data_IF_975798554764
#
_entry.id   IF_975798554764
#
_cell.length_a   1.000
_cell.length_b   1.000
_cell.length_c   1.000
_cell.angle_alpha   90.00
_cell.angle_beta   90.00
_cell.angle_gamma   90.00
#
_symmetry.space_group_name_H-M   'P 1'
#
loop_
_entity.id
_entity.type
_entity.pdbx_description
1 polymer ?
#
# COMPACT_ATOMS: atom_id res chain seq x y z
N UNK A 1 -19.99 8.75 -17.82
CA UNK A 1 -21.14 9.53 -18.48
C UNK A 1 -20.88 9.24 -20.07
N UNK A 2 -20.83 7.97 -21.07
CA UNK A 2 -21.13 7.68 -22.62
C UNK A 2 -21.35 6.50 -22.61
N UNK A 3 -22.28 5.61 -22.11
CA UNK A 3 -23.20 4.59 -22.20
C UNK A 3 -24.92 4.82 -22.52
N UNK A 4 -24.64 6.31 -21.34
CA UNK A 4 -26.08 6.32 -21.31
C UNK A 4 -26.36 7.85 -22.43
N UNK A 5 -25.84 8.10 -23.35
CA UNK A 5 -25.83 8.67 -24.09
C UNK A 5 -25.69 8.54 -25.83
N UNK A 6 -25.31 7.50 -25.74
CA UNK A 6 -25.38 6.76 -27.12
C UNK A 6 -24.41 7.19 -27.93
N UNK A 7 -23.36 7.80 -27.50
CA UNK A 7 -21.37 8.37 -28.61
C UNK A 7 -20.80 7.47 -28.49
N UNK A 8 -19.93 7.26 -29.89
CA UNK A 8 -19.04 6.41 -30.32
C UNK A 8 -17.79 6.16 -29.56
N UNK A 9 -17.01 5.47 -29.27
CA UNK A 9 -15.70 5.80 -29.00
C UNK A 9 -14.78 6.75 -29.24
N UNK A 10 -14.98 6.86 -30.52
CA UNK A 10 -14.19 7.87 -31.46
C UNK A 10 -14.51 9.31 -30.91
N UNK A 11 -16.18 9.76 -31.33
CA UNK A 11 -16.10 10.65 -30.68
C UNK A 11 -16.19 11.34 -29.43
N UNK A 12 -16.14 10.30 -28.38
CA UNK A 12 -15.33 10.38 -26.73
C UNK A 12 -14.18 10.87 -26.54
N UNK A 13 -13.47 10.22 -27.77
CA UNK A 13 -12.08 10.13 -27.99
C UNK A 13 -11.50 11.70 -28.10
N UNK A 14 -12.05 12.18 -29.28
CA UNK A 14 -11.97 13.44 -29.67
C UNK A 14 -12.53 14.75 -28.75
N UNK A 15 -13.44 14.17 -27.95
CA UNK A 15 -14.10 15.52 -27.05
C UNK A 15 -13.16 15.69 -26.10
N UNK A 16 -12.79 14.31 -25.32
CA UNK A 16 -11.79 14.33 -24.52
C UNK A 16 -10.31 14.54 -24.70
N UNK A 17 -9.95 14.58 -25.76
CA UNK A 17 -8.88 14.71 -26.82
C UNK A 17 -7.66 13.95 -25.90
N UNK A 18 -8.40 12.86 -26.06
CA UNK A 18 -7.22 11.19 -24.87
C UNK A 18 -7.23 10.25 -26.53
N UNK A 19 -6.47 9.14 -26.46
CA UNK A 19 -6.57 8.23 -27.54
C UNK A 19 -7.84 7.16 -27.36
N UNK A 20 -8.09 6.88 -28.45
CA UNK A 20 -9.05 5.59 -28.25
C UNK A 20 -8.86 4.41 -27.06
N UNK A 21 -7.89 3.99 -27.21
CA UNK A 21 -7.08 2.97 -26.28
C UNK A 21 -7.08 3.66 -25.00
N UNK A 22 -7.24 4.65 -24.16
CA UNK A 22 -7.25 5.43 -22.99
C UNK A 22 -9.34 5.24 -22.81
N UNK A 23 -10.12 5.43 -23.40
CA UNK A 23 -11.71 5.67 -23.69
C UNK A 23 -11.70 3.90 -23.19
N UNK A 24 -11.30 3.45 -24.17
CA UNK A 24 -11.62 1.62 -23.94
C UNK A 24 -11.34 1.21 -22.36
N UNK A 25 -10.07 1.56 -22.22
CA UNK A 25 -9.89 0.80 -21.18
C UNK A 25 -10.16 1.82 -19.32
N UNK A 26 -10.36 3.09 -19.78
CA UNK A 26 -11.62 3.51 -18.72
C UNK A 26 -12.68 2.95 -18.62
N UNK A 27 -12.90 2.99 -19.83
CA UNK A 27 -14.67 2.29 -19.56
C UNK A 27 -14.71 0.82 -19.23
N UNK A 28 -13.57 0.03 -19.62
CA UNK A 28 -13.92 -1.43 -19.21
C UNK A 28 -13.69 -1.57 -18.07
N UNK A 29 -12.76 -0.97 -16.84
CA UNK A 29 -12.39 -0.81 -15.58
C UNK A 29 -13.63 0.17 -14.95
N UNK A 30 -14.10 0.99 -15.56
CA UNK A 30 -15.63 1.56 -14.89
C UNK A 30 -16.69 -0.02 -14.99
N UNK A 31 -16.46 -0.32 -15.89
CA UNK A 31 -17.80 -1.99 -16.07
C UNK A 31 -17.25 -2.76 -14.91
N UNK A 32 -15.93 -3.01 -15.09
CA UNK A 32 -15.98 -4.37 -14.24
C UNK A 32 -15.59 -3.88 -12.12
N UNK A 33 -15.08 -2.82 -12.11
CA UNK A 33 -14.76 -1.99 -10.45
C UNK A 33 -16.05 -1.20 -10.26
N UNK A 34 -16.95 -0.64 -11.27
CA UNK A 34 -17.44 0.50 -11.05
C UNK A 34 -16.79 1.71 -10.19
N UNK A 35 -15.58 1.88 -10.75
CA UNK A 35 -14.74 2.95 -9.97
C UNK A 35 -14.04 3.90 -11.82
N UNK A 36 -14.26 4.94 -11.38
CA UNK A 36 -13.66 6.15 -12.71
C UNK A 36 -12.63 6.82 -11.92
N UNK A 37 -12.02 5.97 -10.40
CA UNK A 37 -10.55 6.35 -10.00
C UNK A 37 -9.14 5.72 -11.04
N UNK A 38 -8.39 6.81 -10.82
CA UNK A 38 -6.82 6.13 -11.36
C UNK A 38 -6.23 5.56 -9.99
N UNK A 39 -7.05 5.70 -8.90
CA UNK A 39 -6.35 5.22 -7.44
C UNK A 39 -5.40 3.30 -7.69
N UNK A 40 -4.47 3.64 -7.25
CA UNK A 40 -3.56 2.30 -7.43
C UNK A 40 -4.02 1.74 -6.14
N UNK A 41 -4.61 0.85 -5.56
CA UNK A 41 -4.99 -0.23 -4.74
C UNK A 41 -4.34 -1.20 -4.80
N UNK A 42 -3.07 -1.63 -3.74
CA UNK A 42 -2.77 -3.08 -3.43
C UNK A 42 -1.33 -3.30 -4.31
N UNK A 43 -0.70 -2.26 -4.99
CA UNK A 43 0.13 -1.92 -5.35
C UNK A 43 1.88 -2.17 -4.40
N UNK A 44 2.63 -2.28 -4.87
CA UNK A 44 3.77 -2.46 -4.51
C UNK A 44 4.13 -4.05 -3.28
N UNK A 45 5.50 -4.02 -2.91
CA UNK A 45 5.85 -5.33 -2.04
C UNK A 45 4.84 -5.49 -1.06
N UNK A 46 4.50 -6.14 -0.63
CA UNK A 46 3.29 -6.90 0.84
C UNK A 46 4.81 -6.28 1.71
N UNK A 47 4.78 -5.39 3.04
CA UNK A 47 5.39 -5.03 3.99
C UNK A 47 5.44 -6.73 4.57
N UNK A 48 7.00 -7.23 5.53
CA UNK A 48 7.40 -8.40 6.64
C UNK A 48 6.66 -8.11 7.41
N UNK A 49 6.32 -7.02 8.15
CA UNK A 49 5.70 -6.13 9.45
C UNK A 49 4.20 -6.41 9.28
N UNK A 50 3.79 -7.41 9.09
CA UNK A 50 1.80 -7.45 9.57
C UNK A 50 1.66 -7.40 10.81
N UNK A 51 -0.15 -6.42 10.87
CA UNK A 51 -0.30 -5.47 12.24
C UNK A 51 -0.26 -6.27 13.38
N UNK A 52 -0.17 -7.83 13.24
CA UNK A 52 0.36 -8.38 14.78
C UNK A 52 1.67 -7.59 15.43
N UNK A 53 2.55 -8.13 14.25
CA UNK A 53 3.95 -7.63 14.71
C UNK A 53 4.50 -6.42 15.04
N UNK A 54 3.66 -5.54 14.30
CA UNK A 54 3.62 -4.20 14.01
C UNK A 54 3.34 -3.67 15.80
N UNK A 55 1.90 -4.17 16.27
CA UNK A 55 1.69 -4.19 17.94
C UNK A 55 2.86 -4.63 18.51
N UNK A 56 3.41 -5.53 18.77
CA UNK A 56 4.13 -6.65 19.45
C UNK A 56 5.20 -5.78 19.87
N UNK A 57 5.83 -4.93 18.52
CA UNK A 57 7.16 -4.24 18.53
C UNK A 57 6.57 -2.73 19.69
N UNK A 58 5.45 -1.99 19.00
CA UNK A 58 5.28 -1.14 19.28
C UNK A 58 5.21 -1.38 21.39
N UNK A 59 4.57 -2.30 21.70
CA UNK A 59 4.78 -3.17 22.97
C UNK A 59 6.04 -2.66 23.68
N UNK A 60 6.92 -3.68 22.68
CA UNK A 60 8.53 -3.55 23.25
C UNK A 60 8.95 -1.96 23.41
N UNK A 61 8.87 -1.49 22.42
CA UNK A 61 9.36 0.01 22.90
C UNK A 61 8.80 0.74 23.72
N UNK A 62 7.63 0.57 23.76
CA UNK A 62 6.62 1.32 25.58
C UNK A 62 7.37 0.76 26.63
N UNK A 63 7.48 -0.54 26.88
CA UNK A 63 8.16 -1.51 27.87
C UNK A 63 10.00 -0.88 27.92
N UNK A 64 10.38 -0.52 27.30
CA UNK A 64 12.11 -0.38 27.47
C UNK A 64 12.42 0.89 26.37
N UNK A 65 11.64 2.07 27.02
CA UNK A 65 11.22 3.78 26.44
C UNK A 65 13.12 4.08 26.94
N UNK A 66 13.87 3.50 27.79
CA UNK A 66 15.67 3.77 27.94
C UNK A 66 16.97 2.90 27.33
N UNK A 67 15.85 1.85 26.54
CA UNK A 67 16.98 1.24 25.90
C UNK A 67 17.48 1.92 24.16
N UNK A 68 18.42 0.60 23.99
CA UNK A 68 19.45 1.38 22.61
C UNK A 68 18.06 0.57 21.32
N UNK A 69 17.78 0.93 20.17
CA UNK A 69 17.32 0.70 19.36
C UNK A 69 18.10 -0.85 18.58
N UNK A 70 19.51 -0.70 19.20
CA UNK A 70 20.32 -2.57 18.73
C UNK A 70 19.77 -3.20 19.96
N UNK A 71 19.75 -2.89 21.06
CA UNK A 71 19.03 -3.81 22.32
C UNK A 71 17.76 -4.36 22.22
N UNK A 72 16.70 -3.17 21.56
CA UNK A 72 15.06 -3.41 20.99
C UNK A 72 15.25 -4.96 19.85
N UNK A 73 16.39 -5.07 18.77
CA UNK A 73 16.26 -6.00 17.66
C UNK A 73 16.96 -7.12 18.43
N UNK A 74 17.94 -7.10 19.01
CA UNK A 74 18.46 -8.46 20.15
C UNK A 74 17.23 -9.04 20.86
N UNK A 75 16.47 -7.71 21.40
CA UNK A 75 15.50 -8.77 22.04
C UNK A 75 14.02 -9.38 21.08
N UNK A 76 13.98 -8.64 20.20
CA UNK A 76 12.78 -8.80 19.41
C UNK A 76 12.92 -10.31 18.66
N UNK A 77 14.46 -10.20 18.16
CA UNK A 77 14.85 -11.55 17.07
C UNK A 77 15.23 -12.92 18.25
N UNK A 78 15.25 -12.37 19.93
CA UNK A 78 15.38 -13.43 20.23
C UNK A 78 13.87 -14.16 20.68
N UNK A 79 12.99 -14.13 19.77
CA UNK A 79 11.99 -14.83 20.20
C UNK A 79 11.61 -15.92 18.63
N UNK A 80 11.53 -16.93 18.39
CA UNK A 80 11.67 -17.93 17.72
C UNK A 80 10.74 -18.02 16.10
N UNK A 81 10.18 -16.84 16.10
CA UNK A 81 9.11 -16.93 15.19
C UNK A 81 9.23 -15.52 13.71
N UNK A 82 10.58 -15.02 14.01
CA UNK A 82 10.77 -14.46 12.51
C UNK A 82 12.70 -13.71 13.17
N UNK A 83 13.60 -14.31 12.47
CA UNK A 83 14.91 -13.40 11.88
C UNK A 83 14.18 -12.22 11.11
N UNK A 84 13.95 -11.27 11.61
CA UNK A 84 14.10 -10.03 10.80
C UNK A 84 14.94 -8.89 11.28
N UNK A 85 15.59 -8.40 9.61
CA UNK A 85 16.71 -7.69 9.78
C UNK A 85 16.75 -6.60 10.58
N UNK A 86 17.85 -6.13 10.76
CA UNK A 86 17.85 -4.60 11.61
C UNK A 86 17.03 -3.53 11.07
N UNK A 87 17.83 -3.58 9.83
CA UNK A 87 16.82 -2.20 9.00
C UNK A 87 15.31 -2.26 8.84
N UNK A 88 14.75 -4.15 8.70
CA UNK A 88 13.36 -3.41 9.02
C UNK A 88 12.52 -3.24 9.90
N UNK A 89 13.21 -3.58 10.91
CA UNK A 89 12.79 -3.27 12.26
C UNK A 89 13.12 -1.44 12.32
N UNK A 90 13.94 -1.43 12.37
CA UNK A 90 14.45 0.07 12.64
C UNK A 90 13.70 1.21 10.84
N UNK A 91 13.38 0.87 9.72
CA UNK A 91 12.15 1.34 9.31
C UNK A 91 10.87 1.56 9.43
N UNK A 92 10.83 0.62 10.17
CA UNK A 92 9.09 0.20 10.52
C UNK A 92 8.50 1.28 11.89
N UNK A 93 9.78 1.29 12.80
CA UNK A 93 10.07 1.78 13.95
C UNK A 93 9.86 3.30 13.71
N UNK A 94 10.46 4.28 12.51
CA UNK A 94 10.25 5.19 11.81
C UNK A 94 8.85 5.68 11.24
N UNK A 95 8.49 4.35 10.45
CA UNK A 95 6.90 4.37 9.80
C UNK A 95 5.87 4.46 11.56
N UNK A 96 6.21 4.61 12.37
CA UNK A 96 5.21 4.47 13.34
C UNK A 96 5.10 5.40 14.28
N UNK A 97 6.73 6.66 14.03
CA UNK A 97 6.34 7.51 14.56
C UNK A 97 7.00 6.85 15.97
N UNK A 98 8.12 6.09 16.24
CA UNK A 98 8.70 5.75 17.37
C UNK A 98 10.16 5.16 17.51
#
# INVERSE_FOLDING_TARGET
MARRLGTSITETARLVGCSRSAVVSIHAKWINDGDTSNRRQGVGRPRVFKEKARRRLSRLVKQNRRQTVAQLIAQYNAHPSASVSEHTIQRTLLDMGL
#
